data_IF_132421624376
#
_entry.id   IF_132421624376
#
_cell.length_a   1.000
_cell.length_b   1.000
_cell.length_c   1.000
_cell.angle_alpha   90.00
_cell.angle_beta   90.00
_cell.angle_gamma   90.00
#
_symmetry.space_group_name_H-M   'P 1'
#
loop_
_entity.id
_entity.type
_entity.pdbx_description
1 polymer ?
#
# COMPACT_ATOMS: atom_id res chain seq x y z
N UNK A 1 16.78 12.55 -2.50
CA UNK A 1 15.11 12.15 -2.19
C UNK A 1 14.58 13.65 -1.34
N UNK A 2 13.40 13.51 -1.48
CA UNK A 2 12.75 14.89 -0.49
C UNK A 2 11.65 14.61 -0.06
N UNK A 3 11.25 14.65 0.71
CA UNK A 3 9.73 14.59 1.69
C UNK A 3 8.59 15.45 0.71
N UNK A 4 7.73 14.62 0.21
CA UNK A 4 6.58 14.91 -0.53
C UNK A 4 5.53 16.04 0.72
N UNK A 5 5.28 17.10 0.57
CA UNK A 5 4.24 17.86 0.99
C UNK A 5 2.67 16.87 1.05
N UNK A 6 2.01 17.52 1.81
CA UNK A 6 0.68 16.83 2.40
C UNK A 6 0.25 17.48 1.43
N UNK A 7 0.02 18.84 0.50
CA UNK A 7 -0.66 19.46 -0.41
C UNK A 7 -0.39 18.88 -1.35
N UNK A 8 0.87 18.31 -2.15
CA UNK A 8 0.97 17.50 -3.22
C UNK A 8 0.31 16.01 -3.17
N UNK A 9 0.47 15.38 -1.93
CA UNK A 9 -0.56 14.24 -1.83
C UNK A 9 -1.69 13.91 -2.02
N UNK A 10 -2.74 14.80 -1.75
CA UNK A 10 -3.78 15.62 -1.50
C UNK A 10 -4.74 15.04 -2.91
N UNK A 11 -4.26 15.40 -3.79
CA UNK A 11 -4.82 15.38 -4.96
C UNK A 11 -4.73 13.80 -5.55
N UNK A 12 -3.60 12.96 -5.63
CA UNK A 12 -3.64 11.95 -5.55
C UNK A 12 -4.55 11.07 -4.68
N UNK A 13 -4.31 11.50 -3.88
CA UNK A 13 -5.60 10.36 -2.69
C UNK A 13 -6.96 10.77 -3.06
N UNK A 14 -6.97 12.01 -3.20
CA UNK A 14 -8.52 12.27 -3.70
C UNK A 14 -9.16 11.56 -4.97
N UNK A 15 -8.28 11.46 -5.75
CA UNK A 15 -8.12 10.57 -7.12
C UNK A 15 -8.81 9.34 -7.18
N UNK A 16 -7.68 8.64 -5.55
CA UNK A 16 -7.50 7.39 -5.55
C UNK A 16 -8.81 6.64 -5.25
N UNK A 17 -9.39 7.49 -4.69
CA UNK A 17 -10.67 7.47 -3.64
C UNK A 17 -11.75 7.47 -4.09
N UNK A 18 -11.60 8.22 -5.54
CA UNK A 18 -12.97 8.33 -6.40
C UNK A 18 -12.72 7.38 -6.95
N UNK A 19 -11.60 6.16 -7.79
CA UNK A 19 -11.89 5.19 -8.18
C UNK A 19 -12.24 3.84 -7.22
N UNK A 20 -12.26 4.08 -6.43
CA UNK A 20 -12.47 2.89 -5.05
C UNK A 20 -13.58 3.44 -5.20
N UNK A 21 -14.36 4.28 -5.01
CA UNK A 21 -15.83 4.12 -4.79
C UNK A 21 -16.30 3.75 -6.40
N UNK A 22 -15.81 3.44 -7.78
CA UNK A 22 -16.04 3.18 -8.80
C UNK A 22 -16.04 1.38 -8.71
N UNK A 23 -14.90 1.33 -8.66
CA UNK A 23 -14.57 -0.08 -8.18
C UNK A 23 -15.25 -0.85 -7.42
N UNK A 24 -15.81 -0.06 -5.91
CA UNK A 24 -16.44 -0.84 -5.02
C UNK A 24 -17.91 -1.58 -6.22
N UNK A 25 -18.53 -0.12 -6.43
CA UNK A 25 -19.74 -0.54 -7.06
C UNK A 25 -19.56 -1.66 -7.90
N UNK A 26 -18.52 -1.92 -9.16
CA UNK A 26 -18.60 -2.55 -9.63
C UNK A 26 -18.31 -4.70 -9.06
N UNK A 27 -17.37 -3.82 -8.31
CA UNK A 27 -17.42 -5.22 -7.55
C UNK A 27 -18.45 -5.90 -6.65
N UNK A 28 -19.31 -4.54 -6.05
CA UNK A 28 -20.98 -5.79 -5.49
C UNK A 28 -21.18 -6.49 -6.76
N UNK A 29 -21.29 -6.02 -7.91
CA UNK A 29 -22.17 -6.02 -8.84
C UNK A 29 -21.53 -7.81 -9.17
N UNK A 30 -20.20 -7.97 -9.01
CA UNK A 30 -19.89 -9.18 -9.00
C UNK A 30 -19.95 -10.14 -7.68
N UNK A 31 -20.86 -9.95 -6.71
CA UNK A 31 -20.88 -10.23 -5.34
C UNK A 31 -19.56 -10.46 -4.28
N UNK A 32 -18.70 -8.98 -4.74
CA UNK A 32 -18.04 -8.74 -3.71
C UNK A 32 -18.22 -7.90 -2.92
N UNK A 33 -18.18 -7.33 -1.65
CA UNK A 33 -18.10 -6.07 -0.94
C UNK A 33 -16.51 -6.71 -0.05
N UNK A 34 -16.46 -5.19 0.19
CA UNK A 34 -14.83 -4.81 0.51
C UNK A 34 -14.68 -3.35 1.35
N UNK A 35 -13.87 -3.33 2.14
CA UNK A 35 -13.61 -1.74 2.98
C UNK A 35 -12.39 -1.66 2.33
N UNK A 36 -11.81 -0.04 2.42
CA UNK A 36 -10.41 0.35 2.14
C UNK A 36 -10.03 1.06 2.91
N UNK A 37 -8.58 1.29 3.36
CA UNK A 37 -8.03 2.21 3.83
C UNK A 37 -6.40 2.44 3.56
N UNK A 38 -6.56 3.69 3.42
CA UNK A 38 -4.63 4.06 3.15
C UNK A 38 -4.00 3.79 4.82
N UNK A 39 -2.51 3.37 3.88
CA UNK A 39 -1.81 2.56 4.89
C UNK A 39 -0.67 3.45 4.79
N UNK A 40 0.93 2.96 5.64
CA UNK A 40 2.04 3.41 5.09
C UNK A 40 2.49 5.10 5.05
N UNK A 41 3.19 5.08 4.44
CA UNK A 41 3.68 6.47 4.79
C UNK A 41 3.21 7.75 3.94
N UNK A 42 1.92 7.06 3.12
CA UNK A 42 1.22 8.47 3.01
C UNK A 42 -0.18 8.78 4.24
N UNK A 43 -0.29 7.78 5.37
CA UNK A 43 -0.87 7.89 6.08
C UNK A 43 -0.27 8.48 7.02
N UNK A 44 0.68 8.61 7.27
CA UNK A 44 1.69 9.20 8.48
C UNK A 44 2.18 10.26 7.90
N UNK A 45 2.35 10.84 6.68
CA UNK A 45 3.05 11.97 6.24
C UNK A 45 4.06 11.63 6.22
N UNK A 46 5.12 10.59 5.84
CA UNK A 46 6.38 10.31 5.64
C UNK A 46 6.43 10.07 4.31
N UNK A 47 5.61 10.53 3.48
CA UNK A 47 6.25 9.87 2.27
C UNK A 47 7.07 10.79 1.59
N UNK A 48 8.25 9.66 1.16
CA UNK A 48 9.44 10.54 0.34
C UNK A 48 9.53 10.50 -1.16
N UNK A 49 9.99 10.88 -1.87
CA UNK A 49 10.30 11.00 -3.32
C UNK A 49 11.71 10.34 -3.89
N UNK A 50 11.58 9.40 -4.84
CA UNK A 50 13.06 8.98 -5.07
C UNK A 50 13.44 9.54 -6.59
N UNK A 51 13.84 10.56 -7.05
CA UNK A 51 14.00 11.39 -7.87
C UNK A 51 13.00 10.75 -8.82
N UNK A 52 13.13 9.97 -9.87
CA UNK A 52 12.78 9.50 -11.18
C UNK A 52 11.86 8.87 -11.00
N UNK A 53 11.59 7.86 -9.38
CA UNK A 53 10.61 6.65 -9.24
C UNK A 53 9.49 7.19 -8.49
N UNK A 54 8.69 8.84 -8.49
CA UNK A 54 7.97 9.28 -7.84
C UNK A 54 8.03 8.88 -6.42
N UNK A 55 6.20 8.82 -6.26
CA UNK A 55 6.49 8.52 -4.08
C UNK A 55 4.96 7.32 -4.58
N UNK A 56 4.77 6.95 -4.02
CA UNK A 56 3.65 5.54 -3.38
C UNK A 56 3.05 5.91 -2.48
N UNK A 57 1.42 5.19 -2.22
CA UNK A 57 0.50 5.45 -1.38
C UNK A 57 0.03 4.11 -1.49
N UNK A 58 0.05 3.35 -0.38
CA UNK A 58 -0.49 2.16 0.10
C UNK A 58 -1.69 2.10 0.78
N UNK A 59 -2.41 1.27 0.18
CA UNK A 59 -3.98 1.30 0.51
C UNK A 59 -4.06 -0.04 1.14
N UNK A 60 -4.89 -0.84 1.38
CA UNK A 60 -5.07 -2.01 2.27
C UNK A 60 -6.98 -2.10 1.71
N UNK A 61 -7.52 -3.19 0.85
CA UNK A 61 -8.89 -3.89 0.72
C UNK A 61 -8.94 -4.63 1.67
N UNK A 62 -10.61 -4.78 2.16
CA UNK A 62 -10.43 -5.58 3.18
C UNK A 62 -12.03 -6.40 2.57
N UNK A 63 -11.79 -7.71 2.41
CA UNK A 63 -12.97 -8.34 2.03
C UNK A 63 -13.90 -8.76 2.90
N UNK A 64 -14.99 -8.05 3.04
CA UNK A 64 -15.84 -8.74 3.81
C UNK A 64 -17.48 -9.35 3.78
N UNK A 65 -17.69 -9.51 2.07
CA UNK A 65 -18.02 -10.70 1.78
C UNK A 65 -17.89 -11.12 0.23
N UNK A 66 -18.27 -12.70 -0.03
CA UNK A 66 -17.90 -13.11 -1.62
C UNK A 66 -18.82 -13.93 -1.71
N UNK A 67 -19.81 -13.39 -2.24
CA UNK A 67 -21.13 -14.13 -2.03
C UNK A 67 -20.95 -15.66 -3.54
N UNK A 68 -19.73 -15.26 -3.93
CA UNK A 68 -19.92 -15.93 -5.43
C UNK A 68 -18.68 -17.33 -4.81
N UNK A 69 -18.38 -17.74 -3.53
CA UNK A 69 -17.23 -18.36 -3.27
C UNK A 69 -16.02 -18.34 -4.28
N UNK A 70 -15.21 -17.30 -4.88
CA UNK A 70 -14.75 -17.08 -5.28
C UNK A 70 -12.97 -17.34 -4.36
N UNK A 71 -12.29 -18.54 -5.60
CA UNK A 71 -11.14 -18.32 -5.10
C UNK A 71 -9.99 -17.33 -5.12
N UNK A 72 -8.86 -17.36 -4.05
CA UNK A 72 -8.04 -16.38 -3.84
C UNK A 72 -7.41 -15.63 -5.12
N UNK A 73 -6.89 -16.46 -6.43
CA UNK A 73 -6.73 -16.44 -7.84
C UNK A 73 -7.89 -15.65 -8.47
N UNK A 74 -8.87 -15.84 -8.38
CA UNK A 74 -10.37 -15.31 -9.08
C UNK A 74 -9.89 -13.65 -8.17
N UNK A 75 -10.47 -13.79 -6.99
CA UNK A 75 -10.58 -12.55 -6.37
C UNK A 75 -9.23 -11.19 -6.51
N UNK A 76 -7.81 -12.17 -6.92
CA UNK A 76 -6.78 -10.84 -7.04
C UNK A 76 -6.98 -10.65 -8.54
N UNK A 77 -7.48 -11.33 -9.67
CA UNK A 77 -7.67 -11.12 -11.04
C UNK A 77 -8.96 -10.24 -11.45
N UNK A 78 -10.31 -10.57 -10.31
CA UNK A 78 -10.87 -9.32 -10.67
C UNK A 78 -10.60 -8.12 -9.95
N UNK A 79 -9.98 -8.11 -9.26
CA UNK A 79 -9.79 -6.88 -8.44
C UNK A 79 -8.78 -6.03 -10.03
N UNK A 80 -8.08 -6.89 -10.11
CA UNK A 80 -7.09 -6.59 -11.20
C UNK A 80 -7.68 -5.79 -12.49
N UNK A 81 -8.63 -6.71 -13.23
CA UNK A 81 -9.53 -6.23 -14.15
C UNK A 81 -9.86 -4.98 -13.88
N UNK A 82 -10.74 -4.95 -12.76
CA UNK A 82 -11.54 -3.82 -12.39
C UNK A 82 -10.95 -2.86 -12.53
N UNK A 83 -9.60 -2.88 -11.57
CA UNK A 83 -8.46 -1.64 -11.15
C UNK A 83 -8.49 -0.77 -12.87
N UNK A 84 -7.59 -1.83 -13.76
CA UNK A 84 -7.53 -1.55 -14.98
C UNK A 84 -8.31 -0.57 -16.04
N UNK A 85 -10.02 -1.65 -15.59
CA UNK A 85 -11.14 -0.56 -16.44
C UNK A 85 -11.15 0.50 -15.79
N UNK A 86 -10.87 0.80 -14.63
CA UNK A 86 -11.61 1.83 -14.01
C UNK A 86 -10.51 3.31 -13.95
N UNK A 87 -9.21 3.12 -13.76
CA UNK A 87 -7.77 3.76 -14.35
C UNK A 87 -7.48 3.95 -15.69
N UNK A 88 -7.92 3.28 -16.63
CA UNK A 88 -7.41 3.61 -18.12
C UNK A 88 -7.82 5.22 -18.65
N UNK A 89 -8.45 5.37 -18.92
CA UNK A 89 -9.11 6.44 -18.41
C UNK A 89 -8.34 7.95 -18.00
N UNK A 90 -7.85 7.46 -17.38
CA UNK A 90 -6.79 8.73 -16.47
C UNK A 90 -5.27 8.82 -16.69
N UNK A 91 -5.19 7.87 -17.84
CA UNK A 91 -3.52 8.01 -18.01
C UNK A 91 -2.51 7.34 -17.22
N UNK A 92 -3.12 6.17 -16.62
CA UNK A 92 -2.23 5.06 -15.99
C UNK A 92 -2.33 3.74 -16.62
N UNK A 93 -0.43 3.26 -16.00
CA UNK A 93 -0.50 1.86 -16.99
C UNK A 93 -1.22 1.16 -16.30
N UNK A 94 -1.26 -0.35 -17.16
CA UNK A 94 -1.71 -1.31 -16.78
C UNK A 94 -1.67 -1.99 -15.23
N UNK A 95 -2.52 -2.17 -14.33
CA UNK A 95 -2.11 -2.44 -13.21
C UNK A 95 -1.20 -3.90 -13.31
N UNK A 96 0.00 -3.67 -12.14
CA UNK A 96 0.88 -4.80 -12.32
C UNK A 96 0.42 -5.88 -11.05
N UNK A 97 0.47 -7.26 -11.20
CA UNK A 97 0.50 -8.27 -10.91
C UNK A 97 1.61 -8.62 -9.56
N UNK A 98 2.03 -8.05 -8.61
CA UNK A 98 3.07 -8.39 -8.45
C UNK A 98 2.42 -9.64 -7.00
N UNK A 99 3.49 -10.13 -5.74
CA UNK A 99 3.38 -11.28 -5.18
C UNK A 99 2.13 -10.75 -4.44
N UNK A 100 2.65 -9.57 -3.65
CA UNK A 100 1.45 -9.51 -2.57
C UNK A 100 0.63 -8.33 -2.71
N UNK A 101 1.08 -7.73 -4.18
CA UNK A 101 0.33 -6.31 -4.23
C UNK A 101 -0.80 -6.18 -5.57
N UNK A 102 -1.19 -5.33 -6.22
CA UNK A 102 -1.73 -5.07 -7.56
C UNK A 102 -1.34 -3.49 -7.25
N UNK A 103 -0.22 -2.84 -8.35
CA UNK A 103 0.08 -1.97 -8.41
C UNK A 103 -0.21 -1.12 -9.48
N UNK A 104 -0.34 -0.19 -9.53
CA UNK A 104 -1.12 1.02 -10.38
C UNK A 104 -0.19 2.31 -10.07
N UNK A 105 0.92 2.22 -12.10
CA UNK A 105 1.72 3.44 -11.77
C UNK A 105 1.21 4.61 -13.34
N UNK A 106 1.12 5.78 -12.35
CA UNK A 106 1.06 7.33 -13.04
C UNK A 106 2.85 7.37 -13.77
N UNK A 107 2.69 6.72 -15.25
CA UNK A 107 4.28 7.28 -15.84
C UNK A 107 4.24 8.73 -16.70
N UNK A 108 5.20 9.64 -16.62
CA UNK A 108 5.26 10.52 -17.79
C UNK A 108 6.28 9.85 -18.57
N UNK A 109 5.78 9.63 -19.54
CA UNK A 109 6.72 8.73 -20.42
C UNK A 109 7.75 9.77 -21.60
N UNK A 110 7.33 11.13 -21.93
CA UNK A 110 8.23 11.83 -22.03
C UNK A 110 9.54 12.71 -21.37
N UNK A 111 9.29 12.26 -19.52
CA UNK A 111 10.48 12.56 -18.97
C UNK A 111 11.03 11.44 -18.54
N UNK A 112 10.58 9.97 -18.83
CA UNK A 112 10.74 8.65 -18.28
C UNK A 112 10.85 8.36 -16.82
N UNK A 113 9.68 9.17 -15.75
CA UNK A 113 9.65 9.32 -14.66
C UNK A 113 8.37 9.06 -14.38
N UNK A 114 7.85 8.26 -13.18
CA UNK A 114 7.19 7.80 -12.64
C UNK A 114 6.65 9.28 -11.79
N UNK A 115 5.11 9.24 -11.77
CA UNK A 115 4.84 10.65 -10.98
C UNK A 115 4.06 9.62 -9.50
N UNK A 116 3.30 8.91 -9.66
CA UNK A 116 2.57 8.45 -8.62
C UNK A 116 2.67 7.21 -8.37
N UNK A 117 3.12 5.99 -7.73
CA UNK A 117 2.52 4.74 -7.56
C UNK A 117 1.62 4.48 -6.33
N UNK A 118 0.30 3.37 -7.19
CA UNK A 118 -0.44 3.07 -6.08
C UNK A 118 -0.70 1.88 -5.53
N UNK A 119 0.42 1.27 -4.60
CA UNK A 119 0.22 -0.34 -4.08
C UNK A 119 -0.91 -0.79 -2.95
N UNK A 120 -1.66 -1.39 -3.52
CA UNK A 120 -2.93 -1.99 -3.05
C UNK A 120 -3.13 -3.60 -2.98
N UNK A 121 -2.98 -3.74 -1.72
CA UNK A 121 -3.18 -5.37 -1.26
C UNK A 121 -4.40 -6.05 -0.84
N UNK A 122 -5.01 -7.13 -0.50
CA UNK A 122 -6.02 -7.68 -0.52
C UNK A 122 -6.02 -8.06 0.81
N UNK A 123 -6.49 -7.96 1.68
CA UNK A 123 -6.75 -8.93 2.76
C UNK A 123 -8.15 -9.26 3.30
N UNK A 124 -8.03 -10.57 4.00
CA UNK A 124 -9.21 -10.90 4.47
C UNK A 124 -9.02 -11.13 6.24
N UNK A 125 -9.87 -11.06 7.38
CA UNK A 125 -10.03 -10.69 8.57
C UNK A 125 -10.84 -12.26 8.72
N UNK A 126 -10.16 -13.31 9.64
CA UNK A 126 -10.42 -14.57 10.19
C UNK A 126 -10.06 -14.63 11.63
N UNK A 127 -10.78 -15.82 11.84
CA UNK A 127 -10.69 -15.97 13.82
C UNK A 127 -9.18 -16.68 13.66
N UNK A 128 -8.47 -16.68 12.73
CA UNK A 128 -7.14 -16.97 13.64
C UNK A 128 -6.16 -15.06 13.10
N UNK A 129 -7.03 -14.43 12.60
CA UNK A 129 -6.53 -12.47 12.51
C UNK A 129 -6.22 -12.47 11.11
N UNK A 130 -5.30 -11.51 10.91
CA UNK A 130 -5.53 -11.09 9.25
C UNK A 130 -4.89 -11.55 8.57
N UNK A 131 -5.36 -11.81 7.30
CA UNK A 131 -4.87 -12.48 6.12
C UNK A 131 -4.80 -11.61 5.50
N UNK A 132 -3.43 -12.27 4.59
CA UNK A 132 -3.20 -10.82 3.16
C UNK A 132 -3.22 -12.24 1.88
N UNK A 133 -4.00 -11.81 0.74
CA UNK A 133 -3.71 -12.51 -0.53
C UNK A 133 -2.09 -12.71 -1.11
N UNK A 134 -1.89 -13.88 -1.44
CA UNK A 134 -0.10 -13.84 -1.82
C UNK A 134 -0.47 -14.45 -3.08
N UNK A 135 0.29 -14.20 -4.30
CA UNK A 135 0.47 -15.31 -5.35
C UNK A 135 1.81 -15.73 -4.89
N UNK A 136 2.13 -16.78 -4.35
CA UNK A 136 3.36 -17.91 -4.25
C UNK A 136 3.95 -18.23 -5.51
N UNK A 137 5.30 -18.85 -5.37
CA UNK A 137 6.10 -19.08 -6.72
C UNK A 137 5.54 -18.70 -8.16
N UNK A 138 5.38 -17.12 -8.05
CA UNK A 138 4.64 -16.22 -9.51
C UNK A 138 5.68 -16.87 -10.56
N UNK A 139 5.23 -16.90 -11.55
CA UNK A 139 5.93 -17.15 -12.81
C UNK A 139 6.32 -18.96 -13.11
N UNK A 140 5.72 -19.63 -12.02
CA UNK A 140 6.33 -20.94 -12.45
C UNK A 140 4.96 -21.69 -12.70
N UNK A 141 5.45 -23.49 -12.94
CA UNK A 141 4.38 -24.21 -12.90
C UNK A 141 3.97 -24.37 -11.40
N UNK A 142 4.11 -23.69 -10.50
CA UNK A 142 3.90 -24.17 -9.17
C UNK A 142 3.27 -22.87 -8.76
N UNK A 143 2.75 -22.02 -9.64
CA UNK A 143 1.94 -21.05 -9.03
C UNK A 143 0.84 -20.99 -8.53
N UNK A 144 0.64 -20.30 -6.81
CA UNK A 144 -0.77 -20.34 -6.32
C UNK A 144 -1.33 -19.29 -5.37
N UNK A 145 -2.29 -19.21 -5.00
CA UNK A 145 -2.41 -17.99 -4.29
C UNK A 145 -3.35 -18.16 -3.22
N UNK A 146 -2.82 -17.50 -2.04
CA UNK A 146 -2.81 -18.38 -1.16
C UNK A 146 -4.02 -16.94 0.07
N UNK A 147 -4.52 -16.89 1.41
CA UNK A 147 -4.58 -16.08 1.98
C UNK A 147 -3.50 -16.45 2.96
N UNK A 148 -2.56 -16.00 3.41
CA UNK A 148 -1.36 -16.09 4.74
C UNK A 148 -1.95 -15.04 5.75
N UNK A 149 -1.54 -15.60 6.75
CA UNK A 149 -1.41 -14.79 8.18
C UNK A 149 -0.29 -13.76 7.83
N UNK A 150 -0.81 -12.75 8.64
CA UNK A 150 -0.01 -11.37 9.17
C UNK A 150 0.38 -11.36 10.16
N UNK A 151 1.69 -11.14 10.41
CA UNK A 151 2.22 -11.04 11.62
C UNK A 151 1.66 -10.08 12.65
N UNK A 152 1.41 -10.24 13.83
CA UNK A 152 0.71 -9.28 14.39
C UNK A 152 1.47 -7.41 14.63
N UNK A 153 1.01 -6.56 13.97
CA UNK A 153 1.84 -5.42 14.23
C UNK A 153 0.69 -4.36 14.92
N UNK A 154 -0.03 -5.02 16.27
CA UNK A 154 -0.67 -3.77 16.97
C UNK A 154 0.08 -2.97 17.88
N UNK A 155 1.58 -3.14 18.15
CA UNK A 155 2.44 -2.55 19.03
C UNK A 155 3.16 -1.38 18.03
N UNK A 156 3.38 -0.94 16.77
CA UNK A 156 3.99 -0.33 16.46
C UNK A 156 2.47 0.84 16.16
N UNK A 157 1.45 0.56 16.28
CA UNK A 157 0.25 2.17 16.72
C UNK A 157 0.42 2.60 18.00
N UNK A 158 0.46 1.80 18.92
CA UNK A 158 0.79 2.29 20.35
C UNK A 158 2.42 3.07 20.74
N UNK A 159 3.20 2.56 19.81
CA UNK A 159 4.49 3.07 19.74
C UNK A 159 4.34 4.42 18.97
N UNK A 160 3.74 4.75 18.09
CA UNK A 160 3.47 6.00 17.59
C UNK A 160 2.59 7.08 18.19
N UNK A 161 1.87 6.54 18.78
CA UNK A 161 0.67 7.48 19.69
C UNK A 161 2.00 7.93 20.80
N UNK A 162 2.95 7.14 21.93
CA UNK A 162 3.63 7.74 22.33
C UNK A 162 4.68 8.56 21.60
N UNK A 163 5.09 8.73 20.62
CA UNK A 163 5.84 9.41 20.10
C UNK A 163 5.42 10.68 19.80
N UNK A 164 3.90 10.72 19.45
CA UNK A 164 3.03 11.80 19.01
C UNK A 164 2.87 12.87 20.56
N UNK A 165 2.54 11.80 21.87
CA UNK A 165 2.64 12.12 22.89
C UNK A 165 3.61 12.65 23.21
N UNK A 166 5.21 12.62 23.21
CA UNK A 166 5.93 13.14 23.13
C UNK A 166 6.76 14.43 22.71
N UNK A 167 6.23 15.16 21.18
CA UNK A 167 6.18 16.00 20.77
C UNK A 167 7.71 15.27 19.55
N UNK A 168 7.94 14.14 19.67
CA UNK A 168 9.20 13.59 19.12
C UNK A 168 8.86 13.18 17.32
N UNK A 169 7.74 13.80 16.67
CA UNK A 169 7.25 13.25 15.34
C UNK A 169 8.60 14.09 14.54
N UNK A 170 8.97 15.10 14.42
CA UNK A 170 9.72 15.75 13.89
C UNK A 170 11.00 14.90 14.04
N UNK A 171 11.55 14.55 14.71
CA UNK A 171 13.09 13.45 14.96
C UNK A 171 12.31 12.03 14.45
N UNK A 172 11.23 11.71 14.71
CA UNK A 172 10.75 10.35 14.26
C UNK A 172 11.11 10.72 12.00
N UNK A 173 10.76 11.77 11.76
CA UNK A 173 11.09 12.41 10.27
C UNK A 173 12.60 12.17 9.76
N UNK A 174 13.03 12.67 10.85
CA UNK A 174 15.33 13.00 10.20
C UNK A 174 15.33 11.44 10.49
N UNK A 175 14.96 10.89 11.57
CA UNK A 175 15.50 9.15 11.25
C UNK A 175 15.18 8.27 10.28
N UNK A 176 13.82 8.43 10.08
CA UNK A 176 13.37 7.50 8.88
C UNK A 176 13.76 8.23 7.49
N UNK A 177 14.06 9.23 7.09
CA UNK A 177 14.43 9.89 6.17
C UNK A 177 15.83 9.62 6.08
N UNK A 178 16.33 9.36 7.12
CA UNK A 178 17.78 8.59 6.98
C UNK A 178 18.06 7.47 6.89
N UNK A 179 17.56 6.69 7.40
CA UNK A 179 17.26 5.40 7.00
C UNK A 179 17.24 5.24 5.85
N UNK A 180 16.04 6.11 5.02
CA UNK A 180 15.80 5.74 3.74
C UNK A 180 16.94 5.90 2.63
N UNK A 181 17.48 7.14 2.58
CA UNK A 181 18.09 7.70 1.74
C UNK A 181 19.66 7.04 2.03
N UNK A 182 20.05 6.43 2.99
CA UNK A 182 21.61 6.27 3.81
C UNK A 182 21.17 4.43 3.46
N UNK A 183 20.16 3.65 3.22
CA UNK A 183 20.29 2.44 3.00
C UNK A 183 19.87 1.62 1.61
N UNK A 184 21.10 0.81 1.12
CA UNK A 184 21.10 0.16 0.52
C UNK A 184 20.90 -1.57 0.07
N UNK A 185 20.36 -1.53 1.46
CA UNK A 185 20.00 -3.24 1.91
C UNK A 185 18.32 -3.59 0.95
N UNK A 186 18.20 -4.49 1.39
CA UNK A 186 17.03 -5.29 1.39
C UNK A 186 15.45 -5.10 1.83
N UNK A 187 16.00 -4.60 2.69
CA UNK A 187 14.86 -3.96 4.39
C UNK A 187 13.94 -3.32 3.35
N UNK A 188 12.48 -3.13 3.51
CA UNK A 188 11.70 -2.64 3.43
C UNK A 188 11.31 -1.51 4.25
N UNK A 189 10.48 -0.72 3.20
CA UNK A 189 10.07 0.95 4.12
C UNK A 189 9.53 0.74 5.72
N UNK A 190 9.14 -0.27 5.91
CA UNK A 190 7.96 -0.50 6.78
C UNK A 190 9.45 -1.11 7.81
N UNK A 191 9.95 -2.09 7.75
CA UNK A 191 11.45 -2.30 8.47
C UNK A 191 12.18 -1.00 8.95
N UNK A 192 12.21 -0.40 7.88
CA UNK A 192 13.23 0.86 8.28
C UNK A 192 12.14 1.90 9.24
N UNK A 193 11.23 2.04 8.97
CA UNK A 193 10.20 3.02 9.56
C UNK A 193 10.06 2.44 10.77
N UNK A 194 10.12 0.91 11.63
CA UNK A 194 9.69 0.40 12.84
C UNK A 194 11.45 0.51 13.31
N UNK A 195 12.56 0.73 12.98
CA UNK A 195 13.57 1.04 13.46
C UNK A 195 13.75 2.20 13.59
N UNK A 196 12.99 3.33 13.18
CA UNK A 196 13.02 4.71 13.30
C UNK A 196 12.39 5.22 14.97
N UNK A 197 11.26 4.32 14.64
CA UNK A 197 10.26 4.47 15.70
C UNK A 197 11.33 3.70 17.21
N UNK A 198 12.04 2.84 17.23
CA UNK A 198 12.54 1.87 18.09
C UNK A 198 13.48 2.71 18.69
N UNK A 199 14.21 3.47 17.31
CA UNK A 199 15.74 4.72 18.07
C UNK A 199 14.98 6.10 18.66
N UNK A 200 13.88 6.49 18.05
CA UNK A 200 13.21 7.69 18.66
C UNK A 200 12.68 7.30 20.08
N UNK A 201 12.27 6.26 20.51
CA UNK A 201 11.30 5.87 21.45
C UNK A 201 12.49 5.94 22.85
N UNK A 202 14.11 5.15 22.44
CA UNK A 202 15.11 5.24 23.47
C UNK A 202 15.55 6.28 23.66
N UNK A 203 15.64 7.81 22.86
CA UNK A 203 16.13 9.03 23.06
C UNK A 203 15.65 9.70 24.35
N UNK A 204 15.90 9.67 25.41
CA UNK A 204 15.69 10.51 26.85
C UNK A 204 15.51 12.11 26.63
#
# INVERSE_FOLDING_TARGET
>A
MEYVSKKEVKPWRAMFHKWMENIRTKMKEKGIAFTYRLVGSAKRNLVIRHHNKGFDCDYQIFIQRNNNSLSPKEIKLLFKSVIDEVCASDGFEACENSTSSLTIKMVDKSQSKVRVGYDVVILQETDEGLKILRCQNKGTKKESFVFELLPDMTNMSAKLAKIKGKKQCDKLRERYYNKKTNYNGEKKSFQLLNEAINEVLQLK
#
